data_IF_911405972746
#
_entry.id   IF_911405972746
#
_cell.length_a   1.000
_cell.length_b   1.000
_cell.length_c   1.000
_cell.angle_alpha   90.00
_cell.angle_beta   90.00
_cell.angle_gamma   90.00
#
_symmetry.space_group_name_H-M   'P 1'
#
loop_
_entity.id
_entity.type
_entity.pdbx_description
1 polymer ?
#
# COMPACT_ATOMS: atom_id res chain seq x y z
N UNK A 1 43.27 -13.24 20.77
CA UNK A 1 41.86 -14.10 21.49
C UNK A 1 40.99 -14.85 20.46
N UNK A 2 41.47 -16.09 20.82
CA UNK A 2 40.95 -17.37 20.07
C UNK A 2 38.93 -16.98 20.39
N UNK A 3 38.74 -17.29 18.95
CA UNK A 3 37.04 -17.19 18.80
C UNK A 3 36.50 -18.46 18.95
N UNK A 4 36.04 -18.86 20.02
CA UNK A 4 35.68 -20.19 20.16
C UNK A 4 34.51 -20.77 19.15
N UNK A 5 34.68 -21.57 18.37
CA UNK A 5 33.61 -21.79 17.77
C UNK A 5 32.22 -22.35 18.30
N UNK A 6 31.35 -22.45 17.81
CA UNK A 6 29.90 -22.45 18.79
C UNK A 6 29.76 -24.28 18.51
N UNK A 7 29.86 -24.91 19.28
CA UNK A 7 29.29 -26.23 19.28
C UNK A 7 28.61 -26.72 18.03
N UNK A 8 29.00 -27.75 17.36
CA UNK A 8 27.89 -28.41 16.29
C UNK A 8 26.61 -28.60 16.63
N UNK A 9 25.80 -28.70 16.00
CA UNK A 9 24.19 -28.75 16.46
C UNK A 9 23.85 -30.16 16.77
N UNK A 10 24.59 -31.43 16.87
CA UNK A 10 24.66 -32.40 16.94
C UNK A 10 24.62 -32.35 18.93
N UNK A 11 25.96 -31.58 19.12
CA UNK A 11 26.30 -31.61 20.30
C UNK A 11 25.11 -30.76 21.54
N UNK A 12 24.15 -30.39 21.02
CA UNK A 12 23.32 -30.05 21.71
C UNK A 12 22.08 -31.14 22.01
N UNK A 13 22.03 -31.05 23.54
CA UNK A 13 20.87 -32.21 24.48
C UNK A 13 19.71 -31.67 23.73
N UNK A 14 19.12 -33.61 23.80
CA UNK A 14 17.66 -33.08 22.95
C UNK A 14 16.88 -32.51 24.18
N UNK A 15 15.76 -31.99 24.42
CA UNK A 15 15.10 -31.60 25.41
C UNK A 15 14.05 -32.45 26.23
N UNK A 16 14.38 -32.84 27.46
CA UNK A 16 13.26 -33.95 28.17
C UNK A 16 12.22 -34.06 27.76
N UNK A 17 11.76 -35.39 27.59
CA UNK A 17 10.33 -35.32 27.49
C UNK A 17 9.50 -34.43 28.03
N UNK A 18 8.35 -33.19 27.33
CA UNK A 18 7.14 -32.87 28.26
C UNK A 18 6.30 -33.07 28.45
N UNK A 19 5.71 -33.83 29.60
CA UNK A 19 4.98 -34.57 30.39
C UNK A 19 3.78 -33.83 30.18
N UNK A 20 2.81 -34.88 29.05
CA UNK A 20 1.62 -34.36 28.52
C UNK A 20 0.53 -34.93 29.72
N UNK A 21 0.77 -34.14 31.20
CA UNK A 21 -0.66 -34.14 31.57
C UNK A 21 -2.28 -33.93 30.94
N UNK A 22 -2.49 -34.96 30.05
CA UNK A 22 -4.16 -35.19 29.86
C UNK A 22 -5.40 -35.01 31.08
N UNK A 23 -5.65 -33.67 30.83
CA UNK A 23 -6.65 -33.37 32.01
C UNK A 23 -7.72 -33.06 30.83
N UNK A 24 -9.00 -34.10 30.89
CA UNK A 24 -10.26 -33.38 30.50
C UNK A 24 -11.55 -32.75 31.51
N UNK A 25 -11.16 -32.03 30.72
CA UNK A 25 -12.31 -30.78 32.10
C UNK A 25 -12.90 -29.94 31.01
N UNK A 26 -14.56 -30.27 31.24
CA UNK A 26 -15.56 -29.87 30.85
C UNK A 26 -15.56 -28.09 30.56
N UNK A 27 -16.33 -27.07 29.84
CA UNK A 27 -16.01 -25.92 29.59
C UNK A 27 -17.04 -25.03 30.73
N UNK A 28 -16.10 -24.89 31.67
CA UNK A 28 -16.90 -23.85 32.86
C UNK A 28 -16.42 -22.58 32.83
N UNK A 29 -17.08 -21.77 32.86
CA UNK A 29 -17.04 -19.85 32.83
C UNK A 29 -15.55 -19.82 33.20
N UNK A 30 -14.91 -18.50 32.17
CA UNK A 30 -13.71 -18.23 32.51
C UNK A 30 -13.49 -17.70 34.23
N UNK A 31 -12.11 -17.99 34.49
CA UNK A 31 -12.49 -17.68 36.46
C UNK A 31 -11.72 -16.30 36.57
N UNK A 32 -12.30 -15.31 36.83
CA UNK A 32 -11.79 -13.97 37.28
C UNK A 32 -10.22 -14.23 37.40
N UNK A 33 -9.56 -13.19 36.22
CA UNK A 33 -8.04 -12.36 36.40
C UNK A 33 -7.66 -13.00 37.64
N UNK A 34 -6.74 -13.79 38.31
CA UNK A 34 -6.36 -13.87 39.44
C UNK A 34 -5.39 -12.95 39.37
N UNK A 35 -4.99 -11.78 40.46
CA UNK A 35 -4.45 -11.01 40.34
C UNK A 35 -3.20 -12.13 40.57
N UNK A 36 -2.19 -11.81 39.19
CA UNK A 36 -0.68 -12.23 39.78
C UNK A 36 0.26 -11.47 40.79
N UNK A 37 0.89 -12.01 41.76
CA UNK A 37 1.24 -11.84 42.91
C UNK A 37 2.79 -11.23 42.18
N UNK A 38 2.70 -10.01 42.15
CA UNK A 38 3.97 -9.14 41.63
C UNK A 38 5.12 -9.80 42.27
N UNK A 39 6.19 -10.51 41.68
CA UNK A 39 7.29 -11.05 42.09
C UNK A 39 7.65 -9.45 42.93
N UNK A 40 8.19 -9.98 44.10
CA UNK A 40 9.16 -9.20 45.33
C UNK A 40 10.15 -8.42 44.32
N UNK A 41 10.49 -7.13 44.51
CA UNK A 41 12.13 -6.63 43.86
C UNK A 41 12.79 -6.92 44.25
N UNK A 42 13.34 -7.77 44.58
CA UNK A 42 14.34 -8.84 45.69
C UNK A 42 14.61 -9.97 44.71
N UNK A 43 13.41 -10.98 44.59
CA UNK A 43 13.29 -12.20 43.55
C UNK A 43 14.03 -11.56 42.38
N UNK A 44 13.25 -10.36 41.62
CA UNK A 44 13.71 -10.04 40.40
C UNK A 44 15.14 -9.74 39.96
N UNK A 45 15.55 -9.13 41.40
CA UNK A 45 17.09 -9.14 41.63
C UNK A 45 17.93 -10.36 41.64
N UNK A 46 17.69 -11.29 41.85
CA UNK A 46 18.22 -12.30 41.62
C UNK A 46 18.05 -13.13 40.54
N UNK A 47 16.60 -13.20 40.15
CA UNK A 47 16.90 -13.78 38.21
C UNK A 47 17.76 -12.69 37.53
N UNK A 48 17.92 -11.56 37.89
CA UNK A 48 18.96 -10.87 36.82
C UNK A 48 20.44 -10.95 37.23
N UNK A 49 21.03 -11.93 38.25
CA UNK A 49 22.19 -12.28 38.08
C UNK A 49 22.56 -13.42 36.72
N UNK A 50 21.02 -13.93 36.28
CA UNK A 50 21.31 -14.88 35.11
C UNK A 50 20.68 -14.07 34.04
N UNK A 51 21.44 -14.33 32.70
CA UNK A 51 22.34 -15.72 32.56
C UNK A 51 23.91 -15.41 32.91
N UNK A 52 24.27 -16.00 33.77
CA UNK A 52 25.84 -16.50 33.61
C UNK A 52 27.06 -15.87 32.96
N UNK A 53 27.13 -16.34 31.23
CA UNK A 53 27.34 -15.35 30.39
C UNK A 53 26.90 -14.72 29.59
N UNK A 54 27.34 -13.84 29.07
CA UNK A 54 26.65 -12.76 28.02
C UNK A 54 27.57 -13.00 26.80
N UNK A 55 27.15 -13.72 25.74
CA UNK A 55 27.78 -14.00 24.28
C UNK A 55 27.32 -12.20 23.97
N UNK A 56 28.95 -11.75 22.60
CA UNK A 56 28.62 -10.83 22.07
C UNK A 56 27.81 -10.92 21.43
N UNK A 57 26.67 -9.81 20.85
CA UNK A 57 25.57 -10.07 19.84
C UNK A 57 25.69 -11.02 18.60
N UNK A 58 25.09 -11.94 18.12
CA UNK A 58 25.50 -12.58 17.23
C UNK A 58 25.53 -11.36 15.90
N UNK A 59 27.00 -11.61 15.11
CA UNK A 59 26.82 -11.02 13.82
C UNK A 59 26.34 -11.25 13.05
N UNK A 60 25.31 -10.70 11.87
CA UNK A 60 24.28 -11.48 10.71
C UNK A 60 25.34 -12.28 9.92
N UNK A 61 25.05 -13.21 9.63
CA UNK A 61 25.78 -14.28 8.94
C UNK A 61 26.16 -13.41 6.89
N UNK A 62 25.54 -12.41 6.58
CA UNK A 62 25.57 -11.66 5.80
C UNK A 62 25.24 -10.32 6.09
N UNK A 63 26.65 -9.55 6.00
CA UNK A 63 26.60 -8.32 6.61
C UNK A 63 26.66 -7.16 5.41
N UNK A 64 26.65 -8.12 4.27
CA UNK A 64 26.32 -7.26 2.52
C UNK A 64 25.20 -7.26 2.28
N UNK A 65 24.19 -7.47 3.15
CA UNK A 65 22.64 -7.26 2.65
C UNK A 65 22.23 -6.35 4.11
N UNK A 66 22.98 -5.33 4.79
CA UNK A 66 22.55 -4.88 6.25
C UNK A 66 23.01 -3.49 5.59
N UNK A 67 21.98 -3.00 4.35
CA UNK A 67 22.11 -2.08 4.05
C UNK A 67 20.46 -1.38 5.08
N UNK A 68 21.29 -0.94 6.21
CA UNK A 68 20.56 -0.03 7.24
C UNK A 68 19.78 0.56 6.73
N UNK A 69 17.98 0.77 6.31
CA UNK A 69 17.25 1.51 5.92
C UNK A 69 17.24 3.00 6.67
N UNK A 70 18.41 3.97 5.66
CA UNK A 70 18.82 5.26 6.34
C UNK A 70 17.47 6.14 6.42
N UNK A 71 16.80 6.02 5.19
CA UNK A 71 15.73 6.55 5.15
C UNK A 71 14.40 5.97 4.95
N UNK A 72 12.67 6.40 5.17
CA UNK A 72 11.80 5.62 5.43
C UNK A 72 11.71 5.02 3.73
N UNK A 73 11.84 3.69 3.71
CA UNK A 73 11.40 3.07 2.53
C UNK A 73 10.16 2.94 2.58
N UNK A 74 9.11 3.07 1.08
CA UNK A 74 8.12 2.77 0.87
C UNK A 74 8.03 1.87 -0.07
N UNK A 75 7.90 0.33 0.25
CA UNK A 75 7.73 -0.40 -0.40
C UNK A 75 6.38 -0.74 -0.87
N UNK A 76 6.08 -0.82 -2.15
CA UNK A 76 5.16 -0.82 -3.86
C UNK A 76 5.10 -2.43 -4.12
N UNK A 77 4.06 -2.45 -4.78
CA UNK A 77 3.78 -3.49 -6.12
C UNK A 77 4.48 -3.03 -6.95
N UNK A 78 5.68 -4.37 -8.15
CA UNK A 78 5.97 -3.76 -9.00
C UNK A 78 5.49 -3.17 -10.13
N UNK A 79 5.88 -2.07 -11.01
CA UNK A 79 5.51 -1.47 -12.09
C UNK A 79 5.29 -2.18 -13.07
N UNK A 80 4.63 -1.40 -13.82
CA UNK A 80 4.20 -2.20 -15.23
C UNK A 80 5.28 -2.52 -16.01
N UNK A 81 5.47 -3.84 -16.65
CA UNK A 81 5.83 -4.29 -17.30
C UNK A 81 6.44 -3.70 -18.85
N UNK A 82 7.35 -2.93 -19.07
CA UNK A 82 6.95 -2.12 -20.71
C UNK A 82 8.17 -3.13 -21.46
N UNK A 83 7.84 -3.58 -22.13
CA UNK A 83 8.79 -4.20 -23.48
C UNK A 83 9.67 -2.67 -24.28
N UNK A 84 10.82 -2.85 -24.09
CA UNK A 84 11.87 -1.71 -24.83
C UNK A 84 12.87 -2.42 -25.59
N UNK A 85 13.21 -2.03 -26.71
CA UNK A 85 14.38 -3.21 -27.72
C UNK A 85 14.40 -4.78 -27.13
N UNK A 86 13.49 -5.55 -27.15
CA UNK A 86 13.15 -6.59 -27.10
C UNK A 86 13.17 -7.35 -25.06
N UNK A 87 14.09 -6.21 -24.26
CA UNK A 87 13.72 -6.80 -23.16
C UNK A 87 12.46 -5.56 -22.05
N UNK A 88 12.35 -6.68 -20.93
CA UNK A 88 11.09 -6.52 -19.78
C UNK A 88 11.81 -5.53 -18.83
N UNK A 89 11.37 -3.92 -19.28
CA UNK A 89 12.02 -3.12 -18.55
C UNK A 89 10.55 -2.75 -17.48
N UNK A 90 10.78 -2.68 -16.17
CA UNK A 90 10.08 -2.34 -15.14
C UNK A 90 9.50 -0.67 -15.04
N UNK A 91 8.64 -0.02 -15.21
CA UNK A 91 8.58 1.43 -14.73
C UNK A 91 8.90 1.62 -13.24
N UNK A 92 9.21 2.98 -12.87
CA UNK A 92 9.06 3.19 -11.32
C UNK A 92 7.90 3.73 -10.67
N UNK A 93 6.77 3.46 -11.44
CA UNK A 93 5.37 3.87 -11.22
C UNK A 93 4.89 2.36 -10.55
N UNK A 94 4.50 1.93 -9.61
CA UNK A 94 3.66 0.58 -9.58
C UNK A 94 2.64 0.13 -10.31
N UNK A 95 2.26 -0.97 -10.71
CA UNK A 95 1.18 -0.86 -11.52
C UNK A 95 0.10 -0.93 -10.51
N UNK A 96 -0.11 -1.15 -9.40
CA UNK A 96 -1.40 -1.15 -8.00
C UNK A 96 -1.01 0.32 -7.96
N UNK A 97 -2.62 1.03 -7.93
CA UNK A 97 -3.04 2.65 -7.96
C UNK A 97 -3.31 3.02 -6.11
N UNK A 98 -3.40 1.59 -5.81
CA UNK A 98 -3.18 2.32 -4.01
C UNK A 98 -1.42 2.10 -4.08
N UNK A 99 -1.17 1.78 -4.59
CA UNK A 99 0.64 1.61 -3.82
C UNK A 99 0.69 3.19 -4.60
N UNK A 100 0.55 3.22 -5.95
CA UNK A 100 0.98 4.76 -6.92
C UNK A 100 0.44 5.74 -6.22
N UNK A 101 -0.94 5.44 -5.59
CA UNK A 101 -1.20 6.95 -5.02
C UNK A 101 -0.12 7.42 -3.48
N UNK A 102 0.19 6.20 -2.72
CA UNK A 102 1.21 6.56 -2.01
C UNK A 102 2.85 7.39 -2.65
N UNK A 103 3.07 6.38 -3.50
CA UNK A 103 4.36 6.75 -3.94
C UNK A 103 4.32 8.56 -4.18
N UNK A 104 2.85 8.89 -5.06
CA UNK A 104 2.71 10.22 -5.28
C UNK A 104 2.77 11.12 -4.76
N UNK A 105 1.98 10.93 -3.31
CA UNK A 105 1.83 11.84 -2.16
C UNK A 105 2.70 11.96 -1.08
N UNK A 106 3.73 11.02 -1.43
CA UNK A 106 4.98 11.52 -0.80
C UNK A 106 6.05 12.26 -1.58
N UNK A 107 5.89 11.93 -2.53
CA UNK A 107 6.54 12.54 -3.72
C UNK A 107 6.21 13.98 -4.16
N UNK A 108 4.93 14.33 -3.95
CA UNK A 108 4.36 15.68 -3.91
C UNK A 108 4.56 16.38 -2.03
N UNK A 109 4.92 15.63 -1.58
CA UNK A 109 4.79 16.29 0.13
C UNK A 109 6.55 16.57 0.34
N UNK A 110 7.46 15.93 -1.03
CA UNK A 110 8.52 15.79 -1.18
C UNK A 110 9.46 17.02 -1.71
N UNK A 111 8.72 18.02 -2.49
CA UNK A 111 9.22 18.15 -3.26
C UNK A 111 9.55 20.20 -2.68
N UNK A 112 10.84 20.24 -3.29
CA UNK A 112 11.02 21.06 -2.78
C UNK A 112 11.05 22.76 -3.60
N UNK A 113 10.46 22.00 -4.44
CA UNK A 113 9.79 23.21 -5.64
C UNK A 113 9.11 24.35 -5.35
N UNK A 114 8.43 24.17 -4.19
CA UNK A 114 7.38 25.20 -3.74
C UNK A 114 8.45 26.18 -3.02
N UNK A 115 9.48 25.47 -2.17
CA UNK A 115 10.24 26.67 -1.58
C UNK A 115 11.39 27.34 -1.76
N UNK A 116 9.91 28.47 -2.24
CA UNK A 116 10.80 30.13 -2.39
C UNK A 116 11.34 30.07 -3.82
N UNK A 117 10.22 30.88 -5.04
CA UNK A 117 10.46 32.23 -5.00
C UNK A 117 12.22 33.00 -4.37
N UNK A 118 13.18 32.81 -4.85
CA UNK A 118 14.36 33.38 -4.38
C UNK A 118 14.48 35.00 -4.56
N UNK A 119 13.67 35.50 -4.12
CA UNK A 119 14.04 36.89 -3.60
C UNK A 119 15.22 37.47 -3.15
N UNK A 120 16.18 37.96 -4.35
CA UNK A 120 17.35 38.26 -4.32
C UNK A 120 18.71 37.53 -4.51
N UNK A 121 18.40 37.06 -5.58
CA UNK A 121 20.33 37.62 -6.39
C UNK A 121 21.34 37.28 -5.86
N UNK A 122 21.30 36.73 -4.81
CA UNK A 122 23.29 35.94 -4.41
C UNK A 122 23.39 34.86 -4.90
N UNK A 123 24.46 35.20 -5.88
CA UNK A 123 24.87 34.09 -6.68
C UNK A 123 25.80 33.35 -5.64
N UNK A 124 25.32 31.91 -4.75
CA UNK A 124 25.96 31.36 -3.94
C UNK A 124 26.22 29.71 -4.76
N UNK A 125 26.98 30.22 -5.65
CA UNK A 125 27.93 29.04 -6.41
C UNK A 125 28.28 27.67 -5.12
N UNK A 126 27.24 26.77 -4.69
CA UNK A 126 28.20 25.51 -4.31
C UNK A 126 27.56 24.06 -4.85
N UNK A 127 28.13 23.56 -5.31
CA UNK A 127 27.67 21.74 -5.81
C UNK A 127 27.27 21.27 -4.71
N UNK A 128 26.16 21.52 -3.83
CA UNK A 128 26.15 20.36 -3.13
C UNK A 128 25.00 19.97 -3.68
N UNK A 129 25.05 18.33 -4.10
CA UNK A 129 24.06 17.28 -4.53
C UNK A 129 22.98 17.42 -3.79
N UNK A 130 22.34 17.74 -4.23
CA UNK A 130 20.73 18.28 -4.23
C UNK A 130 20.61 16.73 -3.76
N UNK A 131 20.06 16.36 -2.70
CA UNK A 131 19.42 15.07 -1.64
C UNK A 131 18.22 15.02 -2.36
N UNK A 132 17.90 14.41 -3.65
CA UNK A 132 16.45 14.32 -4.16
C UNK A 132 15.51 13.43 -3.07
N UNK A 133 15.98 12.54 -2.26
CA UNK A 133 15.20 11.07 -2.22
C UNK A 133 15.05 11.82 -0.39
N UNK A 134 14.12 12.56 -0.40
CA UNK A 134 13.64 12.07 1.29
C UNK A 134 13.01 10.95 2.09
N UNK A 135 12.21 10.16 1.01
CA UNK A 135 12.30 8.77 0.92
C UNK A 135 12.73 8.07 -0.29
N UNK A 136 12.55 6.35 0.11
CA UNK A 136 13.46 5.11 -1.07
C UNK A 136 12.05 5.18 -1.07
N UNK A 137 11.81 3.96 -2.40
CA UNK A 137 10.63 3.30 -2.61
C UNK A 137 11.52 2.00 -3.31
N UNK A 138 11.59 0.95 -3.02
CA UNK A 138 11.73 -0.32 -3.31
C UNK A 138 10.11 -1.36 -3.77
N UNK A 139 10.38 -1.72 -4.86
CA UNK A 139 9.08 -2.82 -5.62
C UNK A 139 9.36 -4.25 -4.88
N UNK A 140 8.38 -4.77 -4.56
CA UNK A 140 8.74 -6.24 -4.26
C UNK A 140 6.97 -6.74 -4.79
N UNK A 141 7.49 -8.00 -5.30
CA UNK A 141 6.21 -9.06 -5.37
C UNK A 141 5.33 -9.23 -4.66
N UNK A 142 4.12 -9.30 -4.93
CA UNK A 142 3.28 -9.39 -3.68
C UNK A 142 3.67 -10.67 -3.05
N UNK A 143 4.36 -11.54 -3.78
CA UNK A 143 4.44 -12.89 -2.90
C UNK A 143 5.99 -12.86 -2.07
N UNK A 144 6.53 -12.21 -2.42
CA UNK A 144 8.01 -11.16 -1.35
C UNK A 144 7.68 -10.35 -0.60
N UNK A 145 5.76 -9.98 -0.45
CA UNK A 145 5.34 -8.87 0.60
C UNK A 145 5.50 -9.50 2.15
N UNK A 146 6.55 -8.80 3.23
CA UNK A 146 6.29 -8.94 4.01
C UNK A 146 5.56 -8.16 5.21
N UNK A 147 4.64 -7.78 4.91
CA UNK A 147 4.14 -6.57 5.47
C UNK A 147 3.57 -6.80 6.67
N UNK A 148 3.13 -5.63 7.40
CA UNK A 148 2.53 -5.62 8.96
C UNK A 148 1.44 -6.45 8.70
N UNK A 149 0.52 -6.16 7.83
CA UNK A 149 -0.54 -7.00 7.23
C UNK A 149 -0.32 -8.40 6.04
N UNK A 150 -0.44 -9.11 5.90
CA UNK A 150 -0.36 -10.31 5.23
C UNK A 150 -0.77 -9.87 3.95
N UNK A 151 0.03 -10.28 2.79
CA UNK A 151 -0.45 -9.70 1.36
C UNK A 151 -0.96 -8.34 1.49
N UNK A 152 -0.70 -7.31 2.20
CA UNK A 152 -0.76 -5.70 2.00
C UNK A 152 0.33 -5.37 1.59
N UNK A 153 0.24 -4.47 0.09
CA UNK A 153 0.76 -3.62 -0.21
C UNK A 153 0.08 -2.26 -0.54
N UNK A 154 0.57 -1.00 -0.09
CA UNK A 154 1.90 -0.56 0.20
C UNK A 154 2.10 -0.92 1.70
N UNK A 155 3.50 -0.74 2.23
CA UNK A 155 3.44 -0.12 3.77
C UNK A 155 4.76 0.53 3.95
N UNK A 156 5.08 0.99 4.70
CA UNK A 156 6.24 2.24 4.63
C UNK A 156 7.57 1.57 5.94
N UNK A 157 9.04 1.11 5.74
CA UNK A 157 9.66 0.79 6.96
C UNK A 157 10.03 2.24 7.34
N UNK A 158 10.18 2.15 8.45
CA UNK A 158 10.83 3.90 8.53
C UNK A 158 12.25 3.31 9.48
N UNK A 159 13.54 3.98 9.04
CA UNK A 159 14.76 3.95 9.41
C UNK A 159 15.04 3.71 11.46
N UNK A 160 15.93 2.66 11.78
CA UNK A 160 15.91 2.24 13.07
C UNK A 160 16.67 3.71 13.64
N UNK A 161 15.70 4.33 14.58
CA UNK A 161 15.59 5.43 15.47
C UNK A 161 17.11 5.80 15.36
N UNK A 162 17.51 6.27 15.81
CA UNK A 162 19.12 6.47 15.43
C UNK A 162 19.89 6.13 16.94
N UNK A 163 20.34 5.71 17.82
CA UNK A 163 20.92 5.66 18.62
C UNK A 163 20.41 7.04 19.89
N UNK A 164 19.47 6.87 20.77
CA UNK A 164 19.03 7.21 21.69
C UNK A 164 20.02 6.62 22.22
N UNK A 165 20.79 7.32 23.04
CA UNK A 165 22.18 6.58 24.12
C UNK A 165 21.59 5.63 25.01
N UNK A 166 21.55 4.44 25.06
CA UNK A 166 20.66 3.79 25.06
C UNK A 166 20.69 4.01 26.56
N UNK A 167 19.45 4.54 26.71
CA UNK A 167 18.96 4.87 28.18
C UNK A 167 18.73 3.72 29.04
N UNK A 168 19.11 3.04 29.70
CA UNK A 168 19.06 2.05 30.52
C UNK A 168 17.63 2.14 31.14
N UNK A 169 17.01 1.30 30.61
CA UNK A 169 15.51 0.54 30.89
C UNK A 169 14.97 0.75 32.25
N UNK A 170 14.67 2.43 32.84
CA UNK A 170 14.26 2.46 34.51
C UNK A 170 12.73 3.06 34.08
N UNK A 171 11.70 2.06 34.08
CA UNK A 171 10.63 1.65 34.57
C UNK A 171 9.40 2.59 34.40
N UNK A 172 9.59 3.60 33.59
CA UNK A 172 8.40 4.53 33.43
C UNK A 172 8.02 4.15 32.10
N UNK A 173 6.66 3.92 31.73
CA UNK A 173 6.03 3.37 30.50
C UNK A 173 5.71 4.63 29.64
N UNK A 174 7.09 4.86 28.93
CA UNK A 174 7.18 5.40 27.27
C UNK A 174 6.01 4.50 26.91
N UNK A 175 4.83 6.10 26.10
CA UNK A 175 4.64 5.18 25.22
C UNK A 175 5.20 5.14 23.97
N UNK A 176 4.76 3.34 24.05
CA UNK A 176 5.32 2.55 23.01
C UNK A 176 6.34 2.98 21.66
N UNK A 177 7.56 3.44 21.57
CA UNK A 177 7.73 3.30 20.14
C UNK A 177 6.53 3.19 19.06
N UNK A 178 6.34 3.81 17.80
CA UNK A 178 5.97 3.76 16.56
C UNK A 178 6.37 2.11 16.09
N UNK A 179 5.28 1.33 15.71
CA UNK A 179 6.18 0.04 15.06
C UNK A 179 6.56 0.78 13.65
N UNK A 180 8.02 -0.25 13.66
CA UNK A 180 8.58 0.33 12.15
C UNK A 180 8.57 0.06 10.85
N UNK A 181 7.35 -0.95 10.85
CA UNK A 181 6.42 -1.17 9.49
C UNK A 181 4.75 0.23 9.61
N UNK A 182 4.89 0.31 9.05
CA UNK A 182 3.28 1.04 8.89
C UNK A 182 2.75 0.72 7.73
N UNK A 183 1.62 0.34 7.94
CA UNK A 183 0.71 -0.67 7.26
C UNK A 183 0.00 0.73 6.36
N UNK A 184 -0.52 0.61 5.32
CA UNK A 184 -1.84 1.83 4.42
C UNK A 184 -2.54 1.91 5.50
N UNK A 185 -2.97 1.29 6.40
CA UNK A 185 -4.03 2.00 7.74
C UNK A 185 -3.03 3.38 8.32
N UNK A 186 -2.22 3.24 8.60
CA UNK A 186 -1.38 4.06 9.30
C UNK A 186 -0.37 4.89 8.61
N UNK A 187 0.16 4.76 6.92
CA UNK A 187 0.34 5.57 6.25
C UNK A 187 -0.33 7.27 6.49
N UNK A 188 -1.61 7.41 6.31
CA UNK A 188 -2.28 8.78 6.04
C UNK A 188 -1.47 9.37 7.62
N UNK A 189 -1.71 8.95 8.84
CA UNK A 189 -1.64 9.50 10.03
C UNK A 189 -0.03 9.86 10.25
N UNK A 190 0.78 8.81 9.88
CA UNK A 190 1.97 9.00 9.88
C UNK A 190 2.33 10.16 8.57
N UNK A 191 2.07 10.09 7.56
CA UNK A 191 1.77 11.20 6.75
C UNK A 191 1.94 12.77 7.25
N UNK A 192 0.79 12.94 7.39
CA UNK A 192 0.39 14.35 8.35
C UNK A 192 0.89 14.35 9.57
N UNK A 193 1.23 13.87 10.54
CA UNK A 193 2.36 14.11 11.65
C UNK A 193 3.80 14.37 11.44
N UNK A 194 4.22 13.36 10.69
CA UNK A 194 5.75 13.73 10.20
C UNK A 194 6.32 14.15 8.92
N UNK A 195 5.13 13.88 8.10
CA UNK A 195 5.72 14.92 6.43
C UNK A 195 4.55 15.90 6.39
N UNK A 196 3.79 16.43 6.45
CA UNK A 196 2.72 17.40 6.48
C UNK A 196 3.29 18.51 5.19
N UNK A 197 1.98 18.55 4.26
CA UNK A 197 2.49 19.52 3.20
C UNK A 197 2.91 20.59 3.83
N UNK A 198 3.89 21.30 3.02
CA UNK A 198 4.50 23.06 3.62
C UNK A 198 3.21 23.98 3.54
N UNK A 199 1.83 23.74 3.30
CA UNK A 199 0.73 24.39 3.20
C UNK A 199 0.27 24.18 4.80
N UNK A 200 0.55 22.56 5.49
CA UNK A 200 0.36 22.32 6.98
C UNK A 200 0.94 23.06 7.59
N UNK A 201 2.42 23.13 7.42
CA UNK A 201 3.33 23.55 8.33
C UNK A 201 2.78 24.71 9.02
N UNK A 202 2.60 25.92 7.97
CA UNK A 202 2.61 27.26 8.33
C UNK A 202 1.64 27.52 9.51
N UNK A 203 0.31 26.78 9.61
CA UNK A 203 -0.94 26.93 10.79
C UNK A 203 -0.25 26.66 12.02
N UNK A 204 1.14 25.69 12.16
CA UNK A 204 1.22 25.25 13.13
C UNK A 204 2.26 26.24 13.93
N UNK A 205 3.16 27.63 13.78
CA UNK A 205 4.07 27.91 13.93
C UNK A 205 3.72 29.54 14.03
N UNK A 206 2.04 30.15 13.93
CA UNK A 206 1.45 31.31 14.09
C UNK A 206 1.10 31.82 14.71
N UNK A 207 0.63 31.10 16.27
CA UNK A 207 0.11 31.68 17.25
C UNK A 207 1.14 32.62 17.64
N UNK A 208 0.39 33.84 17.26
CA UNK A 208 0.20 35.39 17.97
C UNK A 208 0.78 36.67 17.11
N UNK A 209 1.50 37.03 16.13
CA UNK A 209 1.80 38.13 15.74
C UNK A 209 0.78 38.38 14.28
N UNK A 210 -0.67 38.96 14.87
CA UNK A 210 -1.06 40.31 14.01
C UNK A 210 -1.47 40.02 12.36
N UNK A 211 -2.69 39.84 12.33
CA UNK A 211 -3.88 40.60 11.87
C UNK A 211 -3.32 40.50 10.36
N UNK A 212 -4.12 39.34 9.86
CA UNK A 212 -5.15 39.72 8.35
C UNK A 212 -4.83 38.78 7.13
N UNK A 213 -3.79 37.66 6.96
CA UNK A 213 -3.34 37.37 5.89
C UNK A 213 -3.74 36.19 6.60
N UNK A 214 -5.42 35.50 6.47
CA UNK A 214 -5.01 33.94 6.76
C UNK A 214 -5.08 32.64 5.44
N UNK A 215 -3.36 32.48 5.91
CA UNK A 215 -3.18 31.66 4.68
C UNK A 215 -4.13 30.37 4.82
N UNK A 216 -5.26 30.48 3.26
CA UNK A 216 -6.10 29.27 3.30
C UNK A 216 -4.89 28.02 3.05
N UNK A 217 -5.32 27.05 3.95
CA UNK A 217 -4.68 25.75 3.33
C UNK A 217 -4.95 25.95 1.67
N UNK A 218 -4.32 24.05 1.59
CA UNK A 218 -4.69 24.01 -0.19
C UNK A 218 -6.05 24.49 -0.97
N UNK A 219 -6.91 24.56 -0.06
CA UNK A 219 -8.11 25.02 -0.74
C UNK A 219 -8.25 26.35 -0.31
N UNK A 220 -8.98 27.65 -0.97
CA UNK A 220 -9.10 28.89 -0.86
C UNK A 220 -10.37 28.61 0.23
N UNK A 221 -11.60 27.86 -0.06
CA UNK A 221 -12.52 27.75 0.61
C UNK A 221 -12.94 26.34 1.30
N UNK A 222 -13.10 26.16 2.34
CA UNK A 222 -14.21 25.06 3.31
C UNK A 222 -14.99 24.22 2.36
N UNK A 223 -16.01 25.42 1.66
CA UNK A 223 -16.57 23.78 0.29
C UNK A 223 -15.75 23.30 -0.16
N UNK A 224 -14.80 24.10 -1.48
CA UNK A 224 -13.92 23.22 -2.05
C UNK A 224 -13.27 22.03 -1.11
N UNK A 225 -12.96 21.97 0.38
CA UNK A 225 -11.88 21.33 1.25
C UNK A 225 -13.20 19.90 1.37
N UNK A 226 -14.34 19.94 1.70
CA UNK A 226 -15.47 19.43 1.58
C UNK A 226 -16.03 18.85 0.31
N UNK A 227 -15.84 19.48 -0.50
CA UNK A 227 -16.03 18.83 -1.92
C UNK A 227 -14.85 17.93 -2.41
N UNK A 228 -13.98 18.20 -2.39
CA UNK A 228 -12.34 17.17 -2.30
C UNK A 228 -12.83 15.87 -1.85
N UNK A 229 -13.34 16.05 0.05
CA UNK A 229 -13.49 14.51 0.34
C UNK A 229 -14.93 13.92 -0.25
N UNK A 230 -15.58 14.68 -0.90
CA UNK A 230 -16.53 13.93 -1.71
C UNK A 230 -16.11 13.09 -2.89
N UNK A 231 -15.56 13.92 -3.68
CA UNK A 231 -14.37 13.37 -4.68
C UNK A 231 -13.30 12.38 -4.17
N UNK A 232 -12.62 12.34 -3.23
CA UNK A 232 -11.64 11.22 -2.55
C UNK A 232 -12.71 10.17 -2.60
N UNK A 233 -13.95 10.14 -1.76
CA UNK A 233 -14.92 9.04 -1.69
C UNK A 233 -15.45 8.34 -2.98
N UNK A 234 -16.01 9.33 -4.23
CA UNK A 234 -15.71 8.55 -5.17
C UNK A 234 -14.97 7.72 -5.98
N UNK A 235 -13.93 8.54 -5.96
CA UNK A 235 -12.35 7.68 -6.67
C UNK A 235 -11.60 6.57 -5.93
N UNK A 236 -11.63 6.50 -4.28
CA UNK A 236 -11.19 5.34 -3.81
C UNK A 236 -12.44 3.95 -4.07
N UNK A 237 -13.78 4.55 -3.43
CA UNK A 237 -14.95 3.83 -4.08
C UNK A 237 -15.18 3.07 -5.67
N UNK A 238 -16.01 3.52 -6.62
CA UNK A 238 -16.81 3.74 -7.49
C UNK A 238 -15.55 3.03 -8.60
N UNK A 239 -14.63 4.14 -8.83
CA UNK A 239 -13.59 4.49 -9.42
C UNK A 239 -12.42 3.25 -9.42
N UNK A 240 -11.93 3.30 -8.28
CA UNK A 240 -10.72 2.13 -7.76
C UNK A 240 -11.64 0.83 -7.90
N UNK A 241 -12.43 0.67 -7.55
CA UNK A 241 -12.97 -0.87 -7.15
C UNK A 241 -13.18 -1.35 -9.14
N UNK A 242 -13.68 -0.34 -9.84
CA UNK A 242 -13.31 -0.96 -11.38
C UNK A 242 -12.25 -1.36 -12.28
N UNK A 243 -11.03 -0.51 -11.41
CA UNK A 243 -9.58 -0.18 -11.76
C UNK A 243 -8.91 -1.92 -11.40
N UNK A 244 -9.34 -1.43 -10.29
CA UNK A 244 -8.72 -3.50 -9.65
C UNK A 244 -9.29 -4.53 -10.48
N UNK A 245 -11.37 -4.20 -10.65
CA UNK A 245 -11.54 -5.41 -11.47
C UNK A 245 -10.96 -5.69 -12.89
N UNK A 246 -10.68 -4.39 -13.37
CA UNK A 246 -10.10 -4.39 -14.60
C UNK A 246 -8.49 -5.01 -14.33
N UNK A 247 -7.66 -4.97 -13.54
CA UNK A 247 -6.47 -5.49 -12.99
C UNK A 247 -6.36 -6.89 -12.92
N UNK A 248 -7.20 -7.35 -12.17
CA UNK A 248 -7.70 -8.86 -12.25
C UNK A 248 -7.76 -9.70 -13.57
N UNK A 249 -9.05 -8.75 -14.08
CA UNK A 249 -8.73 -9.45 -15.48
C UNK A 249 -7.65 -9.45 -16.44
N UNK A 250 -6.98 -8.16 -16.74
CA UNK A 250 -5.66 -8.55 -17.39
C UNK A 250 -4.18 -8.53 -16.56
N UNK A 251 -4.65 -9.63 -15.88
CA UNK A 251 -3.39 -10.25 -14.67
C UNK A 251 -3.84 -11.58 -14.80
N UNK A 252 -3.60 -12.16 -15.57
CA UNK A 252 -3.74 -14.00 -15.58
C UNK A 252 -2.82 -14.49 -14.76
N UNK A 253 -3.40 -15.53 -13.81
CA UNK A 253 -2.53 -16.07 -12.79
C UNK A 253 -1.48 -16.46 -13.58
N UNK A 254 -0.29 -16.42 -13.33
CA UNK A 254 0.88 -17.11 -14.04
C UNK A 254 1.40 -18.67 -14.07
N UNK A 255 1.08 -19.23 -15.30
CA UNK A 255 0.61 -20.61 -15.09
C UNK A 255 1.58 -21.30 -14.06
N UNK A 256 1.57 -22.13 -13.74
CA UNK A 256 2.48 -22.83 -12.56
C UNK A 256 3.32 -24.32 -13.47
N UNK A 257 3.40 -24.02 -14.73
CA UNK A 257 3.93 -25.30 -15.21
C UNK A 257 5.47 -25.53 -15.20
N UNK A 258 5.89 -24.45 -14.61
CA UNK A 258 7.68 -24.22 -14.54
C UNK A 258 7.57 -24.80 -13.46
N UNK A 259 6.82 -24.79 -12.39
CA UNK A 259 7.00 -25.03 -10.16
C UNK A 259 7.16 -26.24 -10.35
N UNK A 260 7.64 -26.85 -9.74
CA UNK A 260 7.58 -28.03 -8.47
C UNK A 260 5.78 -28.33 -8.09
N UNK A 261 5.81 -29.90 -8.03
CA UNK A 261 3.81 -30.02 -7.37
C UNK A 261 3.74 -29.47 -6.46
N UNK A 262 4.27 -29.21 -5.31
CA UNK A 262 3.80 -28.70 -4.25
C UNK A 262 3.93 -27.00 -3.77
N UNK A 263 4.92 -26.71 -4.89
CA UNK A 263 4.98 -25.02 -5.20
C UNK A 263 3.72 -24.57 -5.78
N UNK A 264 3.43 -25.39 -6.84
CA UNK A 264 2.50 -25.11 -7.98
C UNK A 264 1.05 -25.21 -7.27
N UNK A 265 1.23 -26.59 -6.22
CA UNK A 265 -0.31 -26.53 -5.69
C UNK A 265 -0.39 -25.17 -4.26
N UNK A 266 0.37 -24.68 -3.73
CA UNK A 266 0.84 -23.13 -2.46
C UNK A 266 0.45 -22.51 -3.55
N UNK A 267 0.97 -22.53 -4.79
CA UNK A 267 1.15 -21.35 -5.58
C UNK A 267 -0.64 -20.87 -6.07
N UNK A 268 -1.07 -22.26 -6.17
CA UNK A 268 -2.53 -21.97 -6.98
C UNK A 268 -3.17 -21.43 -5.72
N UNK A 269 -2.98 -22.00 -4.67
CA UNK A 269 -3.54 -21.86 -3.47
C UNK A 269 -3.50 -20.32 -2.80
N UNK A 270 -2.32 -19.70 -2.78
CA UNK A 270 -1.88 -18.23 -2.53
C UNK A 270 -2.70 -17.42 -3.32
N UNK A 271 -2.81 -18.06 -4.87
CA UNK A 271 -3.26 -16.77 -5.76
C UNK A 271 -4.59 -16.82 -5.60
N UNK A 272 -5.98 -18.38 -5.63
CA UNK A 272 -7.04 -18.12 -5.53
C UNK A 272 -7.36 -17.35 -3.71
N UNK A 273 -6.64 -17.67 -3.10
CA UNK A 273 -6.92 -16.58 -1.75
C UNK A 273 -6.76 -15.15 -2.12
N UNK A 274 -5.63 -14.64 -2.78
CA UNK A 274 -5.63 -13.09 -2.87
C UNK A 274 -6.28 -12.79 -3.99
N UNK A 275 -6.64 -13.63 -4.84
CA UNK A 275 -8.08 -13.01 -5.88
C UNK A 275 -9.51 -13.26 -5.11
N UNK A 276 -9.77 -14.52 -3.81
CA UNK A 276 -10.66 -13.81 -2.94
C UNK A 276 -10.60 -12.78 -2.56
N UNK A 277 -9.12 -11.74 -2.17
CA UNK A 277 -9.25 -10.71 -0.44
C UNK A 277 -9.32 -9.68 -1.48
N UNK A 278 -9.07 -9.67 -2.84
CA UNK A 278 -9.46 -8.74 -3.82
C UNK A 278 -10.56 -8.49 -4.34
N UNK A 279 -11.53 -9.90 -4.49
CA UNK A 279 -12.76 -9.69 -4.79
C UNK A 279 -13.40 -9.13 -3.37
N UNK A 280 -13.05 -9.45 -2.61
CA UNK A 280 -14.21 -8.96 -1.13
C UNK A 280 -13.57 -7.97 -1.39
N UNK A 281 -12.20 -7.04 -1.76
CA UNK A 281 -12.08 -5.70 -1.09
C UNK A 281 -13.09 -4.92 -2.35
N UNK A 282 -12.82 -5.25 -3.56
CA UNK A 282 -13.97 -4.83 -4.81
C UNK A 282 -15.53 -4.74 -4.14
N UNK A 283 -15.86 -5.71 -3.49
CA UNK A 283 -17.29 -5.70 -2.99
C UNK A 283 -16.97 -4.55 -2.15
N UNK A 284 -16.49 -4.60 -1.21
CA UNK A 284 -16.53 -3.25 -0.05
C UNK A 284 -16.56 -2.15 -0.61
N UNK A 285 -15.85 -1.67 -1.42
CA UNK A 285 -15.65 -0.29 -2.27
C UNK A 285 -17.03 -0.20 -3.13
N UNK A 286 -17.64 -1.18 -3.85
CA UNK A 286 -18.37 -1.35 -4.76
C UNK A 286 -19.66 -1.23 -3.76
N UNK A 287 -20.53 -1.18 -2.77
CA UNK A 287 -21.15 -1.03 -2.02
C UNK A 287 -22.24 -0.57 -2.94
N UNK A 288 -23.70 -0.89 -2.97
CA UNK A 288 -24.46 -0.27 -3.98
C UNK A 288 -24.74 1.00 -3.23
N UNK A 289 -24.47 2.72 -3.08
CA UNK A 289 -25.49 3.48 -2.68
C UNK A 289 -27.08 2.75 -2.68
N UNK A 290 -27.48 2.29 -1.89
CA UNK A 290 -28.50 1.66 -0.98
C UNK A 290 -29.70 1.89 -2.60
N UNK A 291 -30.10 1.06 -3.13
CA UNK A 291 -31.51 1.48 -3.35
C UNK A 291 -32.73 2.23 -2.75
N UNK A 292 -32.54 3.54 -3.73
CA UNK A 292 -33.42 4.49 -3.74
C UNK A 292 -35.10 3.11 -3.77
N UNK A 293 -35.44 3.52 -2.79
CA UNK A 293 -36.52 2.46 -2.54
C UNK A 293 -36.73 1.18 -2.40
N UNK A 294 -35.68 0.61 -1.63
CA UNK A 294 -36.50 -0.64 -0.61
C UNK A 294 -36.34 -0.53 0.79
N UNK A 295 -37.95 -1.16 1.42
CA UNK A 295 -39.12 -1.09 2.83
C UNK A 295 -37.68 -1.43 3.28
N UNK A 296 -37.60 -1.27 4.36
CA UNK A 296 -36.26 -1.89 5.54
C UNK A 296 -37.16 -3.29 6.01
N UNK A 297 -36.62 -4.35 5.55
CA UNK A 297 -36.72 -5.57 6.41
C UNK A 297 -35.19 -5.54 7.40
N UNK A 298 -35.54 -5.46 8.33
CA UNK A 298 -34.70 -5.97 9.71
C UNK A 298 -34.34 -7.64 9.65
N UNK A 299 -32.80 -8.03 9.09
CA UNK A 299 -32.81 -8.93 9.37
C UNK A 299 -31.61 -9.71 8.42
N UNK A 300 -30.17 -9.07 7.91
CA UNK A 300 -29.41 -9.50 7.17
C UNK A 300 -28.38 -9.20 8.33
N UNK A 301 -28.06 -10.28 9.10
CA UNK A 301 -26.71 -10.69 10.14
C UNK A 301 -25.00 -10.50 9.36
N UNK A 302 -24.81 -9.28 9.66
CA UNK A 302 -23.30 -9.22 9.43
C UNK A 302 -22.47 -9.68 9.98
N UNK A 303 -22.86 -10.75 10.43
CA UNK A 303 -21.98 -11.80 11.79
C UNK A 303 -21.42 -13.11 10.76
N UNK A 304 -21.68 -13.03 9.51
CA UNK A 304 -21.22 -14.94 8.51
C UNK A 304 -19.83 -14.06 7.91
N UNK A 305 -19.54 -13.15 8.12
CA UNK A 305 -18.30 -12.41 7.05
C UNK A 305 -16.97 -12.52 7.65
N UNK A 306 -16.73 -13.76 8.50
CA UNK A 306 -15.48 -13.84 9.55
C UNK A 306 -15.12 -14.63 8.13
N UNK A 307 -14.14 -14.80 7.90
CA UNK A 307 -13.21 -16.03 6.87
C UNK A 307 -13.10 -17.08 8.36
N UNK A 308 -14.11 -17.88 7.58
CA UNK A 308 -14.12 -19.15 8.23
C UNK A 308 -12.73 -19.98 7.48
N UNK A 309 -11.15 -19.70 7.98
CA UNK A 309 -10.45 -20.98 7.46
C UNK A 309 -10.77 -21.81 8.19
N UNK A 310 -11.95 -22.99 6.99
CA UNK A 310 -12.08 -24.50 7.42
C UNK A 310 -10.45 -24.86 5.84
N UNK A 311 -9.86 -24.96 7.04
CA UNK A 311 -8.87 -25.97 5.96
C UNK A 311 -9.34 -27.18 5.96
N UNK A 312 -10.16 -27.68 5.21
CA UNK A 312 -10.29 -29.09 4.27
C UNK A 312 -9.25 -29.33 3.13
N UNK A 313 -8.40 -30.00 3.76
CA UNK A 313 -7.61 -30.84 3.12
C UNK A 313 -7.96 -31.91 2.00
N UNK A 314 -9.59 -32.01 1.82
CA UNK A 314 -10.18 -32.97 1.20
C UNK A 314 -10.23 -32.43 -0.76
N UNK A 315 -8.51 -32.72 -1.07
CA UNK A 315 -8.44 -32.43 -2.44
C UNK A 315 -9.36 -33.76 -3.13
N UNK A 316 -10.07 -34.29 -4.28
CA UNK A 316 -10.43 -35.22 -4.44
C UNK A 316 -9.78 -36.18 -4.86
N UNK A 317 -8.54 -36.56 -3.94
CA UNK A 317 -8.29 -37.96 -4.24
C UNK A 317 -8.94 -38.96 -4.31
N UNK A 318 -9.82 -38.94 -5.19
CA UNK A 318 -10.88 -39.93 -5.49
C UNK A 318 -10.40 -40.53 -6.57
N UNK A 319 -9.50 -41.19 -6.85
CA UNK A 319 -9.38 -42.19 -8.48
C UNK A 319 -10.60 -42.85 -8.73
N UNK A 320 -10.88 -42.21 -9.90
CA UNK A 320 -11.86 -43.34 -10.77
C UNK A 320 -11.04 -42.69 -12.04
N UNK A 321 -10.38 -43.91 -12.51
CA UNK A 321 -9.22 -44.20 -13.45
C UNK A 321 -10.61 -43.85 -15.20
N UNK A 322 -10.29 -42.65 -15.34
CA UNK A 322 -10.41 -42.44 -16.82
C UNK A 322 -9.39 -41.67 -17.00
N UNK A 323 -8.63 -41.61 -18.28
CA UNK A 323 -7.72 -40.92 -18.91
C UNK A 323 -8.31 -39.61 -18.94
N UNK A 324 -7.79 -38.85 -18.02
CA UNK A 324 -7.83 -37.08 -18.41
C UNK A 324 -6.23 -36.84 -18.83
N UNK A 325 -6.44 -36.29 -20.20
CA UNK A 325 -5.17 -35.26 -20.54
C UNK A 325 -4.81 -34.44 -19.50
N UNK A 326 -3.76 -34.51 -18.96
CA UNK A 326 -2.84 -33.20 -18.26
C UNK A 326 -3.42 -31.33 -18.95
N UNK A 327 -5.08 -31.51 -18.71
CA UNK A 327 -5.12 -30.38 -19.54
C UNK A 327 -5.36 -29.50 -18.31
N UNK A 328 -4.68 -28.51 -18.12
CA UNK A 328 -5.56 -27.20 -17.53
C UNK A 328 -6.21 -27.04 -16.59
N UNK A 329 -6.53 -27.48 -15.65
CA UNK A 329 -7.46 -26.72 -14.21
C UNK A 329 -7.21 -24.83 -14.30
N UNK A 330 -7.98 -24.53 -15.48
CA UNK A 330 -8.04 -23.35 -15.02
C UNK A 330 -8.42 -22.84 -14.10
N UNK A 331 -7.76 -22.27 -13.56
CA UNK A 331 -8.31 -21.74 -11.76
C UNK A 331 -9.35 -21.14 -12.16
N UNK A 332 -11.11 -21.34 -11.79
CA UNK A 332 -12.01 -21.01 -12.17
C UNK A 332 -12.26 -19.58 -11.03
N UNK A 333 -12.49 -18.52 -11.56
CA UNK A 333 -13.02 -17.79 -10.46
C UNK A 333 -13.98 -18.01 -9.48
N UNK A 334 -14.33 -17.48 -8.21
CA UNK A 334 -15.16 -18.37 -7.60
C UNK A 334 -16.56 -18.33 -7.72
N UNK A 335 -16.76 -19.69 -7.86
CA UNK A 335 -18.21 -19.98 -8.41
C UNK A 335 -19.02 -19.75 -6.88
N UNK A 336 -19.79 -18.56 -7.41
CA UNK A 336 -21.07 -18.46 -6.37
C UNK A 336 -21.14 -16.85 -6.27
N UNK A 337 -20.67 -15.64 -6.43
CA UNK A 337 -20.96 -14.34 -6.56
C UNK A 337 -20.97 -13.30 -8.19
N UNK A 338 -21.77 -14.01 -8.85
CA UNK A 338 -22.16 -13.12 -9.62
C UNK A 338 -22.03 -11.60 -9.66
N UNK A 339 -20.68 -10.70 -9.71
CA UNK A 339 -20.93 -9.31 -9.77
C UNK A 339 -21.22 -8.95 -10.87
N UNK A 340 -21.41 -7.97 -10.68
CA UNK A 340 -22.78 -6.64 -11.68
C UNK A 340 -21.36 -5.93 -11.78
N UNK A 341 -20.31 -6.90 -12.88
CA UNK A 341 -18.88 -6.25 -13.70
C UNK A 341 -19.54 -5.19 -14.67
N UNK A 342 -20.97 -5.21 -15.07
CA UNK A 342 -21.25 -3.88 -15.98
C UNK A 342 -21.70 -3.07 -15.22
N UNK A 343 -22.29 -2.73 -13.87
CA UNK A 343 -22.83 -1.89 -13.11
C UNK A 343 -21.31 -1.53 -12.41
N UNK A 344 -20.97 -1.89 -11.88
CA UNK A 344 -19.24 -1.53 -11.48
C UNK A 344 -18.99 -0.23 -12.61
N UNK A 345 -18.69 -0.93 -13.70
CA UNK A 345 -18.13 -0.11 -14.85
C UNK A 345 -18.34 1.21 -15.55
N UNK A 346 -19.92 0.99 -15.35
CA UNK A 346 -20.99 2.54 -15.76
C UNK A 346 -21.06 2.84 -14.50
N UNK A 347 -20.89 2.67 -13.21
CA UNK A 347 -20.83 4.16 -12.54
C UNK A 347 -19.57 4.40 -12.10
N UNK A 348 -18.10 3.80 -12.78
CA UNK A 348 -17.02 4.54 -12.68
C UNK A 348 -16.79 4.63 -13.86
N UNK A 349 -17.05 4.55 -15.24
CA UNK A 349 -16.96 5.52 -16.21
C UNK A 349 -17.90 6.73 -16.19
N UNK A 350 -19.12 7.21 -15.41
CA UNK A 350 -20.08 7.88 -15.07
C UNK A 350 -19.19 9.03 -14.05
N UNK A 351 -18.45 8.11 -13.12
CA UNK A 351 -17.99 9.10 -11.77
C UNK A 351 -16.73 9.81 -12.92
N UNK A 352 -15.91 8.89 -13.86
CA UNK A 352 -14.84 9.62 -14.80
C UNK A 352 -15.28 11.25 -15.37
N UNK A 353 -16.12 10.76 -15.97
CA UNK A 353 -17.29 11.63 -16.82
C UNK A 353 -17.63 13.18 -15.64
N UNK A 354 -17.62 12.50 -14.55
CA UNK A 354 -18.28 14.04 -13.27
C UNK A 354 -17.04 14.47 -13.41
N UNK A 355 -15.55 13.92 -12.70
CA UNK A 355 -14.58 14.70 -12.79
C UNK A 355 -13.94 15.25 -14.18
N UNK A 356 -13.93 14.88 -14.89
CA UNK A 356 -13.79 15.71 -16.48
C UNK A 356 -14.51 16.64 -16.45
N UNK A 357 -15.49 16.93 -16.20
CA UNK A 357 -16.26 18.19 -16.36
C UNK A 357 -15.91 19.26 -15.04
N UNK A 358 -15.69 18.24 -14.09
CA UNK A 358 -15.35 19.56 -12.78
C UNK A 358 -14.09 19.78 -12.99
N UNK A 359 -13.11 19.10 -14.11
CA UNK A 359 -11.74 19.77 -14.08
C UNK A 359 -11.86 20.95 -14.91
N UNK A 360 -12.73 20.86 -15.63
CA UNK A 360 -12.87 21.73 -16.97
C UNK A 360 -11.52 21.91 -17.31
N UNK A 361 -11.70 22.99 -19.20
CA UNK A 361 -10.22 23.28 -19.41
C UNK A 361 -9.83 24.46 -19.02
N UNK A 362 -9.96 24.90 -17.92
CA UNK A 362 -8.69 25.61 -17.33
C UNK A 362 -7.68 24.78 -16.41
N UNK A 363 -8.00 23.86 -15.75
CA UNK A 363 -6.91 23.19 -15.27
C UNK A 363 -5.38 22.65 -16.23
N UNK A 364 -5.89 23.12 -17.81
CA UNK A 364 -4.62 22.29 -18.79
C UNK A 364 -4.00 23.51 -19.27
N UNK A 365 -4.48 24.64 -19.54
CA UNK A 365 -4.55 25.54 -20.40
C UNK A 365 -3.55 26.94 -19.46
N UNK A 366 -3.39 26.83 -18.21
CA UNK A 366 -2.73 27.81 -17.46
C UNK A 366 -1.72 26.72 -17.37
N UNK A 367 0.14 27.52 -17.85
CA UNK A 367 1.34 27.25 -17.30
C UNK A 367 1.42 26.74 -15.83
N UNK A 368 0.51 27.79 -14.72
CA UNK A 368 0.87 27.06 -13.32
C UNK A 368 0.07 26.04 -13.22
N UNK A 369 -0.90 25.56 -14.19
CA UNK A 369 -1.45 24.45 -14.47
C UNK A 369 -2.58 24.23 -12.77
N UNK A 370 -3.73 24.31 -12.81
CA UNK A 370 -4.49 24.57 -11.60
C UNK A 370 -4.77 23.24 -11.28
N UNK A 371 -4.30 22.49 -10.00
CA UNK A 371 -4.93 21.22 -9.18
C UNK A 371 -5.84 21.20 -9.40
N UNK A 372 -6.46 20.08 -8.70
CA UNK A 372 -8.18 19.84 -9.14
C UNK A 372 -8.54 20.28 -7.97
N UNK A 373 -10.24 21.04 -8.39
CA UNK A 373 -11.12 22.13 -8.01
C UNK A 373 -10.01 22.93 -7.40
N UNK A 374 -9.23 24.00 -8.09
CA UNK A 374 -8.16 25.06 -8.20
C UNK A 374 -7.34 25.34 -7.36
N UNK A 375 -6.90 24.08 -6.22
CA UNK A 375 -6.12 23.83 -5.44
C UNK A 375 -4.59 24.78 -5.87
N UNK A 376 -4.15 25.47 -4.36
CA UNK A 376 -2.70 26.00 -5.02
C UNK A 376 -1.28 25.39 -5.45
N UNK A 377 -1.87 24.09 -4.63
CA UNK A 377 -0.47 22.85 -4.78
C UNK A 377 -0.83 21.92 -4.66
N UNK A 378 -0.38 20.52 -5.46
CA UNK A 378 -0.88 19.23 -5.32
C UNK A 378 -1.63 18.88 -3.72
N UNK A 379 -2.34 17.99 -3.73
CA UNK A 379 -3.33 17.53 -2.78
C UNK A 379 -2.91 16.14 -2.47
N UNK A 380 -3.31 15.48 -1.76
CA UNK A 380 -3.67 13.79 -1.49
C UNK A 380 -4.48 13.36 -2.53
N UNK A 381 -5.55 14.50 -3.01
CA UNK A 381 -6.90 13.96 -3.73
C UNK A 381 -5.84 14.22 -5.36
N UNK A 382 -5.04 14.95 -5.83
CA UNK A 382 -3.92 14.73 -7.06
C UNK A 382 -3.52 13.73 -7.18
N UNK A 383 -2.88 12.82 -5.87
CA UNK A 383 -2.29 12.10 -6.17
C UNK A 383 -3.31 11.15 -6.09
N UNK A 384 -4.74 10.53 -5.87
CA UNK A 384 -5.26 9.41 -6.28
C UNK A 384 -5.76 9.51 -7.47
N UNK A 385 -6.09 10.68 -8.04
CA UNK A 385 -6.51 10.67 -8.95
C UNK A 385 -5.26 10.61 -10.08
N UNK A 386 -3.99 10.85 -10.28
CA UNK A 386 -2.89 10.59 -11.03
C UNK A 386 -3.35 9.37 -10.66
N UNK A 387 -2.92 8.30 -9.78
CA UNK A 387 -2.52 7.50 -9.49
C UNK A 387 -3.92 6.32 -10.40
N UNK A 388 -5.12 6.64 -10.35
CA UNK A 388 -6.06 5.73 -11.12
C UNK A 388 -6.35 6.20 -12.30
N UNK A 389 -5.92 7.53 -12.84
CA UNK A 389 -5.90 7.51 -14.50
C UNK A 389 -4.68 7.05 -14.74
N UNK A 390 -3.37 7.12 -14.39
CA UNK A 390 -2.25 6.23 -14.67
C UNK A 390 -2.20 4.83 -15.04
N UNK A 391 -3.17 4.34 -13.91
CA UNK A 391 -3.43 3.41 -13.62
C UNK A 391 -4.14 2.51 -15.13
N UNK A 392 -5.24 3.02 -15.41
CA UNK A 392 -6.10 2.82 -16.54
C UNK A 392 -5.47 3.21 -17.66
N UNK A 393 -4.55 4.26 -17.67
CA UNK A 393 -3.74 4.42 -19.27
C UNK A 393 -3.00 3.26 -19.09
N UNK A 394 -2.38 2.60 -18.24
CA UNK A 394 -0.80 1.46 -18.41
C UNK A 394 -1.62 0.05 -18.61
N UNK A 395 -3.00 0.30 -18.49
CA UNK A 395 -3.53 -1.23 -18.74
C UNK A 395 -3.02 -1.92 -20.07
N UNK A 396 -2.80 -3.25 -20.02
CA UNK A 396 -2.69 -3.70 -21.25
C UNK A 396 -3.83 -3.51 -22.06
N UNK A 397 -3.59 -3.14 -23.68
CA UNK A 397 -4.44 -2.50 -24.67
C UNK A 397 -4.94 -3.97 -25.70
N UNK A 398 -3.85 -4.78 -25.47
CA UNK A 398 -4.11 -6.04 -26.48
C UNK A 398 -5.66 -7.13 -26.03
N UNK A 399 -5.69 -7.46 -24.64
CA UNK A 399 -6.57 -8.16 -24.71
C UNK A 399 -7.98 -8.09 -25.12
N UNK A 400 -8.96 -7.12 -25.82
CA UNK A 400 -9.51 -7.10 -26.23
C UNK A 400 -10.86 -7.02 -25.59
N UNK A 401 -10.69 -6.39 -24.25
CA UNK A 401 -11.44 -6.69 -22.66
C UNK A 401 -12.15 -5.26 -22.79
N UNK A 402 -13.68 -5.60 -23.07
CA UNK A 402 -14.48 -4.31 -23.32
C UNK A 402 -14.60 -3.41 -21.58
N UNK A 403 -14.35 -3.72 -20.16
CA UNK A 403 -13.94 -3.22 -19.85
C UNK A 403 -12.61 -2.37 -19.70
N UNK A 404 -11.58 -2.88 -19.85
CA UNK A 404 -10.29 -1.91 -20.03
C UNK A 404 -10.78 -1.21 -20.55
N UNK A 405 -11.19 -1.23 -22.36
CA UNK A 405 -11.78 -0.88 -23.45
C UNK A 405 -12.57 1.12 -23.12
N UNK A 406 -13.83 0.49 -21.83
CA UNK A 406 -14.44 1.68 -21.73
C UNK A 406 -14.09 2.48 -20.31
N UNK A 407 -13.35 1.65 -19.99
CA UNK A 407 -12.22 3.01 -18.70
C UNK A 407 -11.34 3.93 -19.54
N UNK A 408 -10.75 3.39 -20.58
CA UNK A 408 -9.56 3.77 -21.05
C UNK A 408 -10.84 5.32 -22.05
N UNK A 409 -11.61 4.61 -22.73
CA UNK A 409 -12.31 5.69 -23.90
C UNK A 409 -12.82 6.59 -22.76
N UNK A 410 -13.42 6.75 -21.28
CA UNK A 410 -13.64 7.39 -20.62
C UNK A 410 -12.50 8.24 -20.33
N UNK A 411 -11.23 7.93 -20.42
CA UNK A 411 -10.05 8.74 -19.36
C UNK A 411 -9.68 9.85 -20.78
N UNK A 412 -9.66 9.00 -21.93
CA UNK A 412 -9.12 9.30 -23.36
C UNK A 412 -10.21 10.62 -24.00
N UNK A 413 -11.32 10.03 -23.62
CA UNK A 413 -12.71 10.89 -24.06
C UNK A 413 -12.87 10.76 -25.11
N UNK A 414 -12.95 9.75 -25.78
CA UNK A 414 -13.29 8.78 -27.30
C UNK A 414 -15.16 9.45 -26.83
N UNK A 415 -15.36 10.26 -27.85
CA UNK A 415 -16.93 10.77 -27.84
C UNK A 415 -17.48 11.96 -27.12
N UNK A 416 -16.94 12.98 -26.63
CA UNK A 416 -16.81 13.57 -25.84
C UNK A 416 -15.70 14.79 -25.98
N UNK A 417 -15.51 15.97 -26.49
CA UNK A 417 -14.99 17.39 -26.83
C UNK A 417 -14.18 17.55 -25.36
N UNK A 418 -15.27 17.50 -24.26
CA UNK A 418 -14.81 17.75 -22.80
C UNK A 418 -13.04 16.44 -22.36
N UNK A 419 -13.46 15.42 -23.04
CA UNK A 419 -12.86 14.12 -22.43
C UNK A 419 -11.58 13.81 -22.47
N UNK A 420 -10.70 14.62 -23.04
CA UNK A 420 -9.03 14.39 -23.17
C UNK A 420 -8.66 15.02 -21.97
N UNK A 421 -8.97 15.77 -21.13
CA UNK A 421 -8.93 16.41 -20.28
C UNK A 421 -7.81 15.61 -19.24
N UNK A 422 -8.57 14.25 -19.06
CA UNK A 422 -7.64 13.85 -17.58
C UNK A 422 -6.91 13.16 -18.28
N UNK A 423 -6.92 12.53 -20.08
CA UNK A 423 -5.62 12.07 -20.49
C UNK A 423 -4.19 12.89 -20.40
N UNK A 424 -4.51 14.65 -20.50
CA UNK A 424 -3.52 15.36 -20.53
C UNK A 424 -3.34 15.55 -19.36
N UNK A 425 -4.06 15.88 -18.61
CA UNK A 425 -3.39 16.27 -17.24
C UNK A 425 -2.47 15.25 -16.52
N UNK A 426 -3.05 13.97 -16.73
CA UNK A 426 -2.10 12.97 -15.80
C UNK A 426 -0.84 12.87 -16.71
N UNK A 427 -0.81 13.36 -18.31
CA UNK A 427 0.59 13.20 -18.79
C UNK A 427 1.48 14.59 -18.46
N UNK A 428 0.60 15.48 -18.21
CA UNK A 428 1.33 16.54 -17.62
C UNK A 428 2.24 16.16 -15.87
N UNK A 429 1.33 15.36 -14.80
CA UNK A 429 1.89 15.26 -13.74
C UNK A 429 2.86 14.54 -14.08
N UNK A 430 2.73 13.54 -14.88
CA UNK A 430 3.86 12.43 -15.34
C UNK A 430 5.23 12.90 -15.51
N UNK A 431 4.44 14.25 -16.65
CA UNK A 431 6.28 14.62 -17.37
C UNK A 431 6.80 15.46 -16.37
N UNK A 432 5.74 16.02 -15.32
CA UNK A 432 6.49 17.58 -14.10
C UNK A 432 7.22 16.46 -12.62
N UNK A 433 6.58 15.61 -12.78
CA UNK A 433 6.67 14.89 -11.46
C UNK A 433 7.63 13.07 -11.40
N UNK A 434 7.08 12.73 -12.11
CA UNK A 434 7.70 11.23 -12.36
C UNK A 434 8.78 10.86 -12.90
N UNK A 435 8.83 11.59 -14.15
CA UNK A 435 10.03 11.65 -15.28
C UNK A 435 10.90 11.11 -14.86
N UNK A 436 11.12 12.28 -14.07
CA UNK A 436 12.61 12.95 -13.12
C UNK A 436 13.27 11.47 -12.67
N UNK A 437 11.88 10.92 -11.40
CA UNK A 437 12.29 9.69 -10.60
C UNK A 437 12.71 9.04 -11.46
N UNK A 438 11.93 8.49 -12.20
CA UNK A 438 12.24 6.95 -13.04
C UNK A 438 12.98 7.01 -13.93
N UNK A 439 14.08 8.30 -14.42
CA UNK A 439 15.27 8.95 -14.70
C UNK A 439 16.48 7.92 -13.22
N UNK A 440 16.12 8.75 -12.26
CA UNK A 440 16.90 8.70 -11.45
C UNK A 440 16.92 7.10 -11.02
N UNK A 441 15.86 6.31 -10.92
CA UNK A 441 15.64 4.95 -10.64
C UNK A 441 16.41 3.81 -11.43
N UNK A 442 16.16 4.11 -13.03
CA UNK A 442 16.76 3.15 -13.82
C UNK A 442 18.01 3.38 -13.56
N UNK A 443 18.61 4.57 -13.28
CA UNK A 443 20.27 4.79 -12.79
C UNK A 443 20.57 4.02 -11.84
N UNK A 444 19.77 3.55 -10.67
CA UNK A 444 20.44 2.98 -10.05
C UNK A 444 19.97 1.16 -10.16
N UNK A 445 19.55 1.28 -11.00
CA UNK A 445 19.19 -0.29 -11.65
C UNK A 445 20.40 -0.82 -12.17
N UNK A 446 20.55 0.25 -13.28
CA UNK A 446 22.15 -0.03 -14.17
C UNK A 446 23.56 -0.22 -13.22
#
# INVERSE_FOLDING_TARGET
MATAAYPAWEDIPSPPPTSTASSSSTPLAPPAPSTSRSLTSSLARFFSLFPLHQFPAAQPLYPEDDTRVTKPTLYVAPGHAREKNGRVERTWTSADARCLRWQMELLFRSSPSLQGYEVDGSRASTSGSKSTGHFDCEQIEHQDAWGPKIDSLPYLQLPPHGKGKVVPSSTAYVPSAPPRLLDDEALPTWAETRWPFEWEKVEKHGAEEERGQKMSGAYESEEKRLEAEMWTSLLEGKIMGAVLLAQMICSPPTSPSSLPLFSSLLHTHLTTQRLNRRAHHISTLTIPSLPRSATLSRGASWSSWLPSLNFSLDGPLRGTGGGVEPGTEVVGWPEGEEWDEKGIVEDAVQGLRAVAGRMGKSSIEEPAGGWFLGASQPTGLDALLFAVLHTILSLPGATGNQVVQRLRAAVQGEGDEKAGVLAAWAKRVYGEWVKEREIEWQRVQD
#
